data_IF_096186950362
#
_entry.id   IF_096186950362
#
_cell.length_a   1.000
_cell.length_b   1.000
_cell.length_c   1.000
_cell.angle_alpha   90.00
_cell.angle_beta   90.00
_cell.angle_gamma   90.00
#
_symmetry.space_group_name_H-M   'P 1'
#
loop_
_entity.id
_entity.type
_entity.pdbx_description
1 polymer ?
#
# COMPACT_ATOMS: atom_id res chain seq x y z
N UNK A 1 -2.45 -11.69 23.72
CA UNK A 1 -1.92 -12.10 22.44
C UNK A 1 -2.60 -12.09 21.64
N UNK A 2 -3.12 -11.41 20.59
CA UNK A 2 -3.70 -11.67 19.42
C UNK A 2 -2.79 -11.23 17.98
N UNK A 3 -1.98 -12.12 17.91
CA UNK A 3 -0.82 -12.20 16.65
C UNK A 3 -1.43 -12.04 15.38
N UNK A 4 -3.07 -12.39 15.33
CA UNK A 4 -3.99 -12.60 14.10
C UNK A 4 -4.23 -10.97 13.14
N UNK A 5 -4.63 -10.32 13.93
CA UNK A 5 -4.91 -9.14 13.82
C UNK A 5 -3.80 -8.23 12.68
N UNK A 6 -2.65 -8.32 13.14
CA UNK A 6 -1.32 -7.62 12.59
C UNK A 6 -1.10 -8.32 10.98
N UNK A 7 -0.94 -9.54 10.92
CA UNK A 7 -1.04 -10.03 9.93
C UNK A 7 -2.23 -10.51 9.11
N UNK A 8 -3.87 -10.21 9.56
CA UNK A 8 -4.79 -9.90 9.22
C UNK A 8 -4.42 -7.81 7.96
N UNK A 9 -3.85 -7.37 8.88
CA UNK A 9 -3.64 -6.13 8.32
C UNK A 9 -2.98 -6.25 7.01
N UNK A 10 -1.67 -7.31 7.18
CA UNK A 10 -0.66 -7.28 5.86
C UNK A 10 -1.06 -8.06 4.86
N UNK A 11 -1.88 -8.87 5.46
CA UNK A 11 -2.96 -9.60 4.25
C UNK A 11 -3.86 -8.70 3.43
N UNK A 12 -4.25 -8.00 4.32
CA UNK A 12 -5.54 -6.83 3.43
C UNK A 12 -4.64 -5.78 2.68
N UNK A 13 -3.36 -5.20 3.48
CA UNK A 13 -2.74 -4.23 2.48
C UNK A 13 -1.72 -4.70 1.05
N UNK A 14 -1.70 -6.34 1.14
CA UNK A 14 -0.94 -7.25 0.39
C UNK A 14 -2.25 -7.41 -0.94
N UNK A 15 -3.06 -7.42 -0.31
CA UNK A 15 -4.12 -7.67 -1.34
C UNK A 15 -4.84 -6.90 -2.02
N UNK A 16 -4.92 -5.38 -1.26
CA UNK A 16 -5.19 -3.91 -2.13
C UNK A 16 -3.83 -3.94 -2.88
N UNK A 17 -2.83 -3.62 -2.83
CA UNK A 17 -1.62 -3.54 -3.63
C UNK A 17 -1.61 -4.67 -4.91
N UNK A 18 -2.04 -5.99 -4.48
CA UNK A 18 -2.17 -6.94 -5.53
C UNK A 18 -3.68 -6.58 -6.23
N UNK A 19 -3.86 -6.20 -5.92
CA UNK A 19 -5.60 -5.45 -6.66
C UNK A 19 -5.07 -4.46 -7.84
N UNK A 20 -4.63 -3.68 -7.09
CA UNK A 20 -4.19 -2.08 -7.86
C UNK A 20 -3.45 -2.30 -8.69
N UNK A 21 -2.64 -3.58 -8.54
CA UNK A 21 -1.14 -4.39 -9.55
C UNK A 21 -1.60 -5.30 -10.29
N UNK A 22 -2.88 -5.41 -10.67
CA UNK A 22 -3.42 -6.64 -10.82
C UNK A 22 -3.75 -5.91 -12.72
N UNK A 23 -3.30 -6.87 -13.68
CA UNK A 23 -3.23 -6.26 -14.89
C UNK A 23 -4.09 -5.14 -15.58
N UNK A 24 -5.71 -6.03 -15.35
CA UNK A 24 -6.99 -5.52 -15.66
C UNK A 24 -7.03 -3.94 -15.29
N UNK A 25 -6.44 -3.86 -13.89
CA UNK A 25 -6.58 -2.39 -13.08
C UNK A 25 -5.56 -1.79 -13.71
N UNK A 26 -4.23 -2.39 -13.67
CA UNK A 26 -3.26 -1.76 -14.74
C UNK A 26 -3.69 -1.08 -15.96
N UNK A 27 -4.28 -2.07 -16.92
CA UNK A 27 -4.95 -1.77 -18.06
C UNK A 27 -5.93 -0.57 -18.30
N UNK A 28 -6.45 0.18 -17.47
CA UNK A 28 -7.45 1.04 -17.21
C UNK A 28 -6.89 2.30 -17.01
N UNK A 29 -5.48 2.43 -15.95
CA UNK A 29 -4.49 3.18 -16.01
C UNK A 29 -3.31 3.60 -16.93
N UNK A 30 -3.46 2.43 -17.98
CA UNK A 30 -2.68 2.81 -19.31
C UNK A 30 -3.42 3.72 -20.20
N UNK A 31 -3.73 4.71 -19.74
CA UNK A 31 -4.27 5.99 -20.56
C UNK A 31 -3.55 7.07 -20.81
N UNK A 32 -2.82 7.65 -21.79
CA UNK A 32 -2.10 8.87 -22.41
C UNK A 32 -2.94 10.37 -21.21
N UNK A 33 -2.97 9.91 -20.38
CA UNK A 33 -3.36 11.42 -19.14
C UNK A 33 -2.26 11.56 -18.68
N UNK A 34 -1.87 13.21 -18.52
CA UNK A 34 -1.12 13.90 -17.79
C UNK A 34 -1.52 14.24 -16.44
N UNK A 35 -0.93 13.86 -15.67
CA UNK A 35 -0.91 14.76 -14.03
C UNK A 35 -0.47 15.14 -14.04
N UNK A 36 -0.11 16.57 -13.68
CA UNK A 36 0.81 18.04 -13.26
C UNK A 36 1.60 17.86 -14.34
N UNK A 37 1.50 17.64 -15.32
CA UNK A 37 2.71 17.27 -16.40
C UNK A 37 3.14 15.95 -16.28
N UNK A 38 3.00 15.24 -15.43
CA UNK A 38 3.66 13.80 -15.58
C UNK A 38 2.62 12.42 -16.24
N UNK A 39 3.12 11.54 -16.75
CA UNK A 39 2.58 10.47 -16.93
C UNK A 39 2.06 9.57 -16.05
N UNK A 40 0.51 9.95 -15.94
CA UNK A 40 -0.60 9.21 -15.17
C UNK A 40 0.29 7.28 -14.48
N UNK A 41 0.46 7.23 -15.19
CA UNK A 41 1.23 5.53 -14.47
C UNK A 41 2.48 5.36 -13.98
N UNK A 42 3.30 6.31 -14.06
CA UNK A 42 4.39 6.55 -12.85
C UNK A 42 3.50 6.93 -11.86
N UNK A 43 3.14 7.92 -12.04
CA UNK A 43 2.29 8.66 -11.02
C UNK A 43 1.62 8.27 -9.76
N UNK A 44 1.07 7.18 -10.59
CA UNK A 44 -0.16 6.26 -9.62
C UNK A 44 0.48 4.88 -9.27
N UNK A 45 2.30 4.65 -9.99
CA UNK A 45 3.01 3.79 -8.74
C UNK A 45 3.10 4.15 -7.97
N UNK A 46 3.90 5.55 -7.75
CA UNK A 46 4.41 5.70 -7.30
C UNK A 46 3.63 6.41 -5.67
N UNK A 47 2.64 6.62 -5.94
CA UNK A 47 1.57 6.80 -5.10
C UNK A 47 0.92 5.69 -4.33
N UNK A 48 0.97 4.44 -5.23
CA UNK A 48 0.93 3.00 -4.15
C UNK A 48 1.82 2.38 -3.77
N UNK A 49 2.67 2.89 -4.16
CA UNK A 49 4.15 2.63 -3.46
C UNK A 49 4.11 3.21 -2.11
N UNK A 50 4.19 4.56 -2.36
CA UNK A 50 4.28 5.38 -0.89
C UNK A 50 3.27 4.88 0.26
N UNK A 51 1.67 4.38 -0.50
CA UNK A 51 0.98 4.25 0.03
C UNK A 51 1.36 2.60 1.05
N UNK A 52 1.98 1.57 0.45
CA UNK A 52 2.52 0.74 0.85
C UNK A 52 3.75 0.77 1.76
N UNK A 53 4.67 1.57 1.64
CA UNK A 53 5.74 2.16 2.80
C UNK A 53 4.64 2.70 4.02
N UNK A 54 4.15 3.58 3.60
CA UNK A 54 3.45 4.33 5.12
C UNK A 54 2.44 3.45 5.59
N UNK A 55 2.11 2.53 5.42
CA UNK A 55 1.17 1.40 5.84
C UNK A 55 1.93 0.55 6.42
N UNK A 56 2.92 0.04 6.07
CA UNK A 56 4.18 -0.51 6.78
C UNK A 56 5.08 -0.32 7.78
N UNK A 57 5.29 1.27 7.57
CA UNK A 57 5.91 2.17 9.17
C UNK A 57 4.59 1.89 9.75
N UNK A 58 3.18 2.77 9.48
CA UNK A 58 2.61 2.14 10.90
C UNK A 58 1.97 1.42 11.02
N UNK A 59 2.64 -0.11 10.72
CA UNK A 59 1.88 -1.53 11.09
C UNK A 59 3.43 -1.94 11.67
N UNK A 60 4.15 -1.45 11.57
CA UNK A 60 5.82 -1.59 12.18
C UNK A 60 5.37 -0.78 12.99
N UNK A 61 5.53 0.57 14.01
CA UNK A 61 4.80 1.38 14.95
C UNK A 61 4.03 1.08 16.03
N UNK A 62 3.13 0.40 15.36
CA UNK A 62 2.00 -0.27 16.09
C UNK A 62 2.36 -1.71 17.18
N UNK A 63 2.89 -1.76 16.34
CA UNK A 63 3.66 -3.71 17.13
C UNK A 63 4.68 -2.89 18.17
N UNK A 64 5.59 -1.48 17.49
CA UNK A 64 6.65 -1.25 18.48
C UNK A 64 5.91 -0.62 19.92
N UNK A 65 4.73 -0.02 20.02
CA UNK A 65 4.39 0.50 20.98
C UNK A 65 3.38 -0.56 22.22
N UNK A 66 3.47 -1.86 21.54
CA UNK A 66 2.97 -2.58 22.11
C UNK A 66 4.12 -3.22 23.66
N UNK A 67 5.10 -2.85 23.04
CA UNK A 67 6.34 -3.50 24.21
C UNK A 67 7.31 -2.29 25.57
N UNK A 68 6.73 -1.53 25.22
CA UNK A 68 7.36 -0.08 25.97
C UNK A 68 6.52 -0.22 27.04
N UNK A 69 5.32 -1.04 27.74
CA UNK A 69 4.47 -0.52 28.42
C UNK A 69 4.17 -1.39 29.50
N UNK A 70 5.65 -2.58 29.72
CA UNK A 70 6.08 -4.01 30.49
C UNK A 70 6.79 -3.88 31.12
#
# INVERSE_FOLDING_TARGET
MNPGLTAQRLVALFGVGWLLLNFPLLGMWDVDAMVLGLPLFPTALMALWTLLIVALAWLMERHSQGDKDD
#
